data_IF_095060015868
#
_entry.id   IF_095060015868
#
_cell.length_a   1.000
_cell.length_b   1.000
_cell.length_c   1.000
_cell.angle_alpha   90.00
_cell.angle_beta   90.00
_cell.angle_gamma   90.00
#
_symmetry.space_group_name_H-M   'P 1'
#
loop_
_entity.id
_entity.type
_entity.pdbx_description
1 polymer ?
#
# COMPACT_ATOMS: atom_id res chain seq x y z
N UNK A 1 2.66 2.28 18.72
CA UNK A 1 2.06 1.30 16.85
C UNK A 1 3.64 0.87 16.34
N UNK A 2 3.29 -0.98 15.81
CA UNK A 2 4.15 -1.08 15.21
C UNK A 2 3.96 -0.77 13.82
N UNK A 3 4.87 0.36 13.41
CA UNK A 3 4.96 0.76 11.84
C UNK A 3 5.57 -0.68 10.85
N UNK A 4 4.70 -0.62 10.00
CA UNK A 4 5.10 -2.22 9.09
C UNK A 4 6.16 -1.12 8.46
N UNK A 5 7.07 -1.76 8.26
CA UNK A 5 8.47 -1.40 7.41
C UNK A 5 7.29 -0.87 5.80
N UNK A 6 7.77 0.02 5.26
CA UNK A 6 7.76 0.65 3.68
C UNK A 6 7.97 -0.75 3.28
N UNK A 7 9.21 -1.40 2.73
CA UNK A 7 8.92 -2.52 2.04
C UNK A 7 8.33 -3.58 2.18
N UNK A 8 7.48 -3.82 3.44
CA UNK A 8 6.24 -4.82 3.65
C UNK A 8 5.05 -4.10 3.09
N UNK A 9 4.47 -3.05 3.02
CA UNK A 9 3.54 -2.18 2.71
C UNK A 9 4.01 -2.24 0.82
N UNK A 10 5.14 -2.43 0.23
CA UNK A 10 5.20 -2.29 -1.50
C UNK A 10 5.50 -3.48 -1.81
N UNK A 11 5.63 -4.99 -0.34
CA UNK A 11 5.66 -6.22 -0.86
C UNK A 11 3.96 -6.33 -1.41
N UNK A 12 3.41 -6.01 -0.83
CA UNK A 12 1.90 -6.60 -0.72
C UNK A 12 1.31 -5.31 -1.76
N UNK A 13 1.37 -4.69 -2.72
CA UNK A 13 0.89 -3.56 -3.51
C UNK A 13 1.62 -4.32 -4.93
N UNK A 14 2.84 -5.03 -4.84
CA UNK A 14 2.99 -5.73 -5.63
C UNK A 14 2.48 -7.48 -6.04
N UNK A 15 1.72 -7.55 -5.34
CA UNK A 15 0.99 -8.48 -5.51
C UNK A 15 -0.19 -8.51 -6.15
N UNK A 16 -0.60 -6.83 -6.09
CA UNK A 16 -1.83 -6.94 -7.63
C UNK A 16 -2.84 -6.13 -6.48
N UNK A 17 -3.66 -5.40 -7.00
CA UNK A 17 -4.99 -4.17 -6.39
C UNK A 17 -5.89 -5.13 -5.56
N UNK A 18 -5.86 -6.49 -5.94
CA UNK A 18 -7.08 -7.21 -5.24
C UNK A 18 -5.90 -7.27 -4.08
N UNK A 19 -5.02 -8.14 -3.83
CA UNK A 19 -4.38 -8.68 -2.69
C UNK A 19 -4.06 -6.76 -2.25
N UNK A 20 -3.85 -6.14 -2.14
CA UNK A 20 -3.81 -4.63 -1.36
C UNK A 20 -5.42 -4.44 -1.18
N UNK A 21 -6.21 -4.23 -1.59
CA UNK A 21 -7.61 -3.97 -1.41
C UNK A 21 -8.24 -4.94 -0.15
N UNK A 22 -8.01 -5.87 -0.12
CA UNK A 22 -8.12 -7.24 0.58
C UNK A 22 -7.26 -6.69 2.09
N UNK A 23 -6.28 -6.29 1.66
CA UNK A 23 -5.28 -6.00 3.15
C UNK A 23 -5.59 -4.73 3.65
N UNK A 24 -6.10 -4.14 2.92
CA UNK A 24 -6.52 -2.10 3.22
C UNK A 24 -7.64 -2.59 4.32
N UNK A 25 -8.64 -3.04 3.47
CA UNK A 25 -9.94 -4.05 4.39
C UNK A 25 -9.94 -4.26 5.71
N UNK A 26 -8.70 -4.81 6.37
CA UNK A 26 -8.27 -6.18 7.48
C UNK A 26 -7.56 -4.82 8.26
N UNK A 27 -6.93 -3.74 7.42
CA UNK A 27 -5.95 -2.76 7.71
C UNK A 27 -6.60 -1.36 8.09
N UNK A 28 -7.85 -1.18 8.45
CA UNK A 28 -8.43 -0.22 8.10
C UNK A 28 -7.64 0.96 8.81
N UNK A 29 -7.08 1.26 9.91
CA UNK A 29 -6.33 1.69 10.81
C UNK A 29 -5.12 2.28 10.75
N UNK A 30 -4.79 1.64 9.92
CA UNK A 30 -3.48 1.79 9.31
C UNK A 30 -2.79 2.54 8.46
N UNK A 31 -1.60 3.58 8.78
CA UNK A 31 -1.52 4.13 7.25
C UNK A 31 -0.20 3.42 6.47
N UNK A 32 -0.27 3.35 5.11
CA UNK A 32 0.63 2.88 4.60
C UNK A 32 1.44 3.63 4.33
N UNK A 33 2.77 3.10 4.44
CA UNK A 33 4.17 4.15 3.65
C UNK A 33 4.80 3.43 2.20
N UNK A 34 4.10 4.68 1.69
CA UNK A 34 4.51 4.55 0.32
C UNK A 34 5.55 5.50 -0.05
N UNK A 35 6.18 6.11 0.35
CA UNK A 35 6.82 6.97 0.45
C UNK A 35 8.32 7.38 -0.33
N UNK A 36 8.82 5.95 -0.31
CA UNK A 36 10.34 5.58 -0.93
C UNK A 36 9.68 4.42 -2.35
N UNK A 37 8.33 4.47 -2.57
CA UNK A 37 8.30 3.42 -3.32
C UNK A 37 8.13 4.18 -5.02
N UNK A 38 9.14 3.05 -5.77
CA UNK A 38 9.13 3.52 -6.98
C UNK A 38 7.33 2.80 -7.73
N UNK A 39 6.55 3.61 -8.41
CA UNK A 39 5.21 3.07 -8.47
C UNK A 39 5.31 3.29 -9.82
N UNK A 40 6.35 3.86 -10.61
CA UNK A 40 6.61 3.91 -12.13
C UNK A 40 6.17 2.91 -12.80
N UNK A 41 4.94 2.89 -14.09
CA UNK A 41 4.61 1.96 -14.90
C UNK A 41 3.28 0.85 -13.87
N UNK A 42 3.66 0.98 -12.71
CA UNK A 42 2.24 -0.17 -11.51
C UNK A 42 1.00 0.16 -11.94
N UNK A 43 0.30 -0.80 -12.92
CA UNK A 43 -1.33 -0.43 -12.79
C UNK A 43 -1.81 -0.65 -11.22
N UNK A 44 -1.97 0.64 -10.62
CA UNK A 44 -2.98 1.01 -9.68
C UNK A 44 -4.25 1.52 -9.81
N UNK A 45 -5.12 1.11 -11.05
CA UNK A 45 -6.45 1.22 -11.20
C UNK A 45 -7.16 0.78 -10.06
N UNK A 46 -7.94 1.56 -9.31
CA UNK A 46 -8.98 0.72 -8.35
C UNK A 46 -8.16 0.36 -6.62
N UNK A 47 -6.99 0.45 -6.69
CA UNK A 47 -6.29 0.22 -5.41
C UNK A 47 -6.43 1.46 -4.57
N UNK A 48 -6.91 1.11 -3.64
CA UNK A 48 -7.03 1.59 -1.95
C UNK A 48 -6.13 2.45 -1.64
N UNK A 49 -5.63 3.68 -1.99
CA UNK A 49 -4.47 4.29 -1.48
C UNK A 49 -4.96 5.38 -0.39
N UNK A 50 -6.10 5.30 0.12
CA UNK A 50 -6.30 6.15 0.97
C UNK A 50 -5.39 6.08 2.22
N UNK A 51 -5.26 7.70 2.60
CA UNK A 51 -4.18 7.92 3.98
C UNK A 51 -2.83 7.00 4.04
N UNK A 52 -2.62 6.54 2.59
CA UNK A 52 -1.14 6.24 2.51
C UNK A 52 0.02 7.72 1.86
N UNK A 53 0.92 7.50 2.47
CA UNK A 53 2.09 8.10 2.78
C UNK A 53 2.90 8.34 1.12
N UNK A 54 2.99 9.64 0.43
CA UNK A 54 3.43 9.05 -0.86
C UNK A 54 4.55 10.40 -1.24
N UNK A 55 4.87 11.00 -0.14
CA UNK A 55 5.57 12.03 -0.18
C UNK A 55 7.10 11.60 -0.74
#
# INVERSE_FOLDING_TARGET
LADMAIEEHLAILRQGVKVWNEWRKNNRDMRPNLSAADLSGAILSGANLHAANMR
#
